data_IF_783929728230
#
_entry.id   IF_783929728230
#
_cell.length_a   1.000
_cell.length_b   1.000
_cell.length_c   1.000
_cell.angle_alpha   90.00
_cell.angle_beta   90.00
_cell.angle_gamma   90.00
#
_symmetry.space_group_name_H-M   'P 1'
#
loop_
_entity.id
_entity.type
_entity.pdbx_description
1 polymer ?
#
# COMPACT_ATOMS: atom_id res chain seq x y z
N UNK A 1 6.57 -3.11 -24.97
CA UNK A 1 6.95 -2.00 -24.47
C UNK A 1 7.50 -2.06 -22.86
N UNK A 2 8.70 -1.75 -22.54
CA UNK A 2 9.96 -1.40 -22.00
C UNK A 2 8.98 -0.65 -20.31
N UNK A 3 9.96 -1.27 -19.54
CA UNK A 3 9.45 -0.20 -18.24
C UNK A 3 10.46 -0.51 -17.07
N UNK A 4 10.72 1.24 -16.44
CA UNK A 4 11.58 1.66 -15.86
C UNK A 4 11.90 0.69 -14.39
N UNK A 5 12.64 0.22 -13.76
CA UNK A 5 12.53 -0.06 -12.73
C UNK A 5 12.11 0.95 -12.11
N UNK A 6 12.08 2.06 -11.75
CA UNK A 6 11.56 3.09 -10.73
C UNK A 6 10.17 3.03 -10.82
N UNK A 7 9.35 2.98 -11.83
CA UNK A 7 7.86 2.30 -12.08
C UNK A 7 7.30 0.67 -11.52
N UNK A 8 8.39 -0.03 -11.75
CA UNK A 8 8.54 -1.50 -11.26
C UNK A 8 8.20 -1.30 -9.33
N UNK A 9 9.21 -0.65 -8.44
CA UNK A 9 9.33 -0.55 -7.31
C UNK A 9 7.74 0.05 -6.81
N UNK A 10 6.81 0.99 -7.40
CA UNK A 10 6.14 1.51 -6.91
C UNK A 10 4.77 1.17 -7.05
N UNK A 11 4.77 -0.22 -8.03
CA UNK A 11 3.66 -0.51 -8.20
C UNK A 11 3.32 -2.01 -7.54
N UNK A 12 2.59 -1.07 -6.76
CA UNK A 12 1.92 -2.38 -5.66
C UNK A 12 1.12 -3.57 -5.98
N UNK A 13 0.92 -5.53 -5.88
CA UNK A 13 0.32 -6.28 -5.60
C UNK A 13 -0.26 -6.98 -4.66
N UNK A 14 -1.28 -7.39 -5.19
CA UNK A 14 -2.32 -8.02 -4.09
C UNK A 14 -2.23 -9.51 -5.08
N UNK A 15 -3.39 -10.66 -4.31
CA UNK A 15 -3.73 -11.52 -4.39
C UNK A 15 -5.64 -11.32 -4.90
N UNK A 16 -5.72 -10.03 -4.65
CA UNK A 16 -6.91 -10.09 -4.57
C UNK A 16 -8.47 -10.42 -3.64
N UNK A 17 -7.34 -10.94 -2.49
CA UNK A 17 -8.06 -11.42 -1.30
C UNK A 17 -7.74 -10.03 -0.37
N UNK A 18 -6.91 -9.36 -0.86
CA UNK A 18 -6.54 -8.21 0.32
C UNK A 18 -7.28 -7.21 -0.32
N UNK A 19 -8.37 -6.18 1.03
CA UNK A 19 -8.71 -4.76 0.94
C UNK A 19 -7.66 -4.24 1.25
N UNK A 20 -7.23 -3.38 -0.17
CA UNK A 20 -5.80 -2.32 0.53
C UNK A 20 -4.60 -2.85 0.05
N UNK A 21 -3.45 -2.02 0.52
CA UNK A 21 -1.76 -1.93 -0.25
C UNK A 21 -1.27 -1.89 0.82
N UNK A 22 -0.69 -2.66 1.33
CA UNK A 22 0.76 -2.96 1.78
C UNK A 22 1.56 -2.37 1.82
N UNK A 23 1.72 -1.26 0.33
CA UNK A 23 2.63 -0.48 0.12
C UNK A 23 2.82 0.69 1.14
N UNK A 24 1.74 0.72 2.42
CA UNK A 24 2.08 1.71 3.07
C UNK A 24 3.32 1.60 4.30
N UNK A 25 3.35 0.49 4.33
CA UNK A 25 4.83 -0.31 5.32
C UNK A 25 5.98 -0.69 4.58
N UNK A 26 6.25 -0.43 3.28
CA UNK A 26 7.70 -0.86 2.14
C UNK A 26 8.79 0.00 2.69
N UNK A 27 8.48 1.24 3.35
CA UNK A 27 9.36 2.21 3.34
C UNK A 27 10.12 2.11 5.38
N UNK A 28 11.08 2.91 5.20
CA UNK A 28 11.16 2.54 6.84
C UNK A 28 10.86 3.51 8.13
N UNK A 29 9.99 3.92 7.12
CA UNK A 29 8.91 6.01 8.12
C UNK A 29 7.78 5.50 7.21
N UNK A 30 7.05 5.59 7.92
CA UNK A 30 5.34 5.58 7.58
C UNK A 30 5.08 7.10 7.07
N UNK A 31 4.13 6.95 5.74
CA UNK A 31 4.03 8.24 4.75
C UNK A 31 3.06 9.19 5.58
N UNK A 32 3.60 9.83 6.84
CA UNK A 32 2.29 10.71 7.54
C UNK A 32 2.26 11.79 6.70
N UNK A 33 0.91 12.37 6.23
CA UNK A 33 0.55 12.83 5.54
C UNK A 33 1.34 14.33 6.66
N UNK A 34 1.02 15.82 5.89
CA UNK A 34 2.08 16.82 6.44
C UNK A 34 0.60 17.19 7.37
N UNK A 35 -0.40 17.28 7.46
CA UNK A 35 -1.75 17.62 8.38
C UNK A 35 -1.52 16.32 10.01
N UNK A 36 -0.95 15.17 9.52
CA UNK A 36 -0.93 14.53 10.61
C UNK A 36 0.17 14.71 11.26
N UNK A 37 1.17 15.42 11.44
CA UNK A 37 2.64 15.66 11.64
C UNK A 37 2.28 16.62 13.08
N UNK A 38 1.12 17.97 13.08
CA UNK A 38 0.80 18.64 13.72
C UNK A 38 1.16 17.89 15.52
N UNK A 39 0.75 18.77 16.39
CA UNK A 39 1.28 18.51 17.61
C UNK A 39 -0.18 17.34 18.60
N UNK A 40 -1.15 18.05 18.11
CA UNK A 40 -2.56 17.63 17.97
C UNK A 40 -2.05 15.93 17.68
N UNK A 41 -1.43 15.41 16.80
CA UNK A 41 -1.19 14.23 16.74
C UNK A 41 -0.47 13.70 16.99
N UNK A 42 0.66 13.77 17.63
CA UNK A 42 1.99 13.64 18.24
C UNK A 42 1.83 12.40 18.83
N UNK A 43 0.80 12.49 19.92
CA UNK A 43 0.90 11.47 20.77
C UNK A 43 0.51 9.65 20.16
N UNK A 44 -0.78 9.79 19.00
CA UNK A 44 -1.04 8.84 18.23
C UNK A 44 -0.13 8.37 17.12
N UNK A 45 0.22 9.51 16.35
CA UNK A 45 1.55 9.10 15.68
C UNK A 45 2.74 8.05 16.46
N UNK A 46 3.01 8.80 17.74
CA UNK A 46 4.24 8.23 18.03
C UNK A 46 4.02 6.69 18.60
N UNK A 47 2.21 6.52 19.06
CA UNK A 47 2.45 5.04 19.18
C UNK A 47 2.21 4.28 18.10
N UNK A 48 1.76 4.84 17.15
CA UNK A 48 2.15 4.16 15.42
C UNK A 48 3.04 3.37 15.12
N UNK A 49 4.11 4.62 15.16
CA UNK A 49 5.65 4.76 14.67
C UNK A 49 6.47 3.59 15.93
N UNK A 50 6.09 3.30 16.82
CA UNK A 50 6.36 2.02 17.76
C UNK A 50 5.80 0.52 17.59
N UNK A 51 4.83 0.73 17.10
CA UNK A 51 3.97 -0.35 16.97
C UNK A 51 4.47 -1.08 15.70
N UNK A 52 4.21 -0.13 14.89
CA UNK A 52 4.68 -0.78 13.10
C UNK A 52 5.55 -1.48 12.71
N UNK A 53 6.63 -1.22 13.12
CA UNK A 53 7.93 -2.10 12.61
C UNK A 53 7.84 -3.27 13.37
N UNK A 54 7.21 -3.34 14.76
CA UNK A 54 7.02 -4.81 15.33
C UNK A 54 6.20 -5.66 14.67
N UNK A 55 5.13 -5.30 14.27
CA UNK A 55 3.67 -5.76 13.55
C UNK A 55 4.31 -6.47 11.71
N UNK A 56 5.11 -5.39 11.09
CA UNK A 56 5.86 -6.07 9.85
C UNK A 56 7.19 -6.58 10.26
N UNK A 57 8.08 -6.95 11.48
CA UNK A 57 8.86 -7.62 11.96
C UNK A 57 7.99 -9.05 12.12
N UNK A 58 7.07 -9.22 12.51
CA UNK A 58 6.25 -10.28 13.01
C UNK A 58 5.97 -11.13 12.32
N UNK A 59 4.97 -10.42 11.39
CA UNK A 59 5.02 -10.73 9.66
C UNK A 59 5.45 -11.27 8.56
N UNK A 60 6.91 -10.98 8.97
CA UNK A 60 8.23 -11.11 8.18
C UNK A 60 8.64 -12.32 8.57
N UNK A 61 8.33 -12.88 9.82
CA UNK A 61 8.38 -14.00 10.23
C UNK A 61 7.68 -14.77 10.32
N UNK A 62 6.34 -14.61 9.58
CA UNK A 62 5.35 -15.63 9.17
C UNK A 62 4.34 -15.75 9.75
N UNK A 63 4.42 -15.38 11.06
CA UNK A 63 3.04 -14.73 11.91
C UNK A 63 2.81 -13.84 12.83
N UNK A 64 1.87 -12.76 12.25
CA UNK A 64 1.83 -11.51 12.88
C UNK A 64 1.02 -11.78 14.62
N UNK A 65 1.52 -11.73 15.59
CA UNK A 65 0.86 -12.37 17.21
C UNK A 65 -0.45 -11.18 17.26
N UNK A 66 -1.25 -11.94 17.93
CA UNK A 66 -2.88 -11.15 18.36
C UNK A 66 -2.50 -10.02 19.34
N UNK A 67 -1.54 -9.85 20.29
CA UNK A 67 -1.53 -8.90 21.08
C UNK A 67 -0.80 -7.85 20.16
N UNK A 68 0.27 -7.84 19.43
CA UNK A 68 0.74 -7.19 18.22
C UNK A 68 0.02 -6.58 17.53
N UNK A 69 -1.54 -7.03 16.81
CA UNK A 69 -2.78 -6.82 15.99
C UNK A 69 -3.29 -5.82 16.39
N UNK A 70 -3.67 -6.74 18.09
CA UNK A 70 -5.09 -5.69 18.84
C UNK A 70 -4.19 -4.44 18.99
N UNK A 71 -2.93 -4.33 19.72
CA UNK A 71 -2.03 -3.26 20.03
C UNK A 71 -2.21 -1.91 18.81
N UNK A 72 -2.35 -2.60 17.71
CA UNK A 72 -1.74 -1.68 16.58
C UNK A 72 -3.34 -1.42 15.78
N UNK A 73 -4.46 -2.64 15.94
CA UNK A 73 -5.47 -1.62 15.51
C UNK A 73 -6.04 -0.87 16.11
N UNK A 74 -5.95 -1.08 17.59
CA UNK A 74 -6.52 -0.33 19.07
C UNK A 74 -5.68 1.63 18.32
N UNK A 75 -4.52 1.38 18.45
CA UNK A 75 -3.61 2.47 17.97
C UNK A 75 -4.60 3.44 16.90
N UNK A 76 -4.40 2.49 15.72
CA UNK A 76 -5.01 3.43 14.38
C UNK A 76 -6.88 3.78 14.66
N UNK A 77 -7.35 2.60 15.69
CA UNK A 77 -8.71 3.65 16.15
C UNK A 77 -8.57 4.86 16.89
N UNK A 78 -8.24 4.73 17.74
CA UNK A 78 -7.10 6.17 18.28
C UNK A 78 -7.14 7.29 17.57
N UNK A 79 -6.24 6.80 16.78
CA UNK A 79 -5.88 7.55 15.36
C UNK A 79 -6.98 8.28 14.81
N UNK A 80 -8.03 7.27 14.16
CA UNK A 80 -9.37 7.77 13.42
C UNK A 80 -10.35 8.54 14.12
N UNK A 81 -10.56 8.09 15.35
CA UNK A 81 -11.28 9.02 16.68
C UNK A 81 -10.79 10.38 16.33
N UNK A 82 -9.74 10.82 17.00
CA UNK A 82 -8.77 12.02 16.46
C UNK A 82 -9.24 12.71 15.93
N UNK A 83 -8.83 12.67 14.44
CA UNK A 83 -9.41 13.12 13.27
C UNK A 83 -10.92 13.03 12.85
N UNK A 84 -11.21 12.47 13.20
CA UNK A 84 -12.99 12.48 13.72
C UNK A 84 -13.41 13.93 14.40
N UNK A 85 -12.86 13.67 15.91
CA UNK A 85 -13.07 14.76 16.59
C UNK A 85 -12.66 16.20 16.09
N UNK A 86 -11.86 16.42 15.20
CA UNK A 86 -11.05 17.80 14.73
C UNK A 86 -11.85 17.83 13.40
N UNK A 87 -12.52 17.30 12.93
CA UNK A 87 -13.53 17.65 11.53
C UNK A 87 -13.82 19.30 11.45
N UNK A 88 -14.02 19.64 12.61
CA UNK A 88 -13.97 21.09 12.41
C UNK A 88 -13.12 21.72 12.37
N UNK A 89 -12.25 21.42 12.46
CA UNK A 89 -11.02 22.42 13.02
C UNK A 89 -9.82 22.01 11.55
N UNK A 90 -10.53 21.31 10.80
CA UNK A 90 -9.26 20.51 9.43
C UNK A 90 -10.11 21.01 8.60
N UNK A 91 -9.12 21.44 7.46
CA UNK A 91 -9.58 21.74 5.66
C UNK A 91 -10.70 20.33 5.30
N UNK A 92 -11.68 20.27 4.83
CA UNK A 92 -12.04 19.54 4.09
C UNK A 92 -11.15 18.71 3.60
N UNK A 93 -9.74 18.92 2.55
CA UNK A 93 -8.89 18.74 1.51
C UNK A 93 -8.11 17.36 2.96
N UNK A 94 -7.65 18.31 3.78
CA UNK A 94 -7.22 17.62 4.89
C UNK A 94 -7.77 16.11 6.18
N UNK A 95 -8.80 16.35 5.99
CA UNK A 95 -9.86 15.55 6.63
C UNK A 95 -10.25 14.40 5.75
N UNK A 96 -10.05 14.90 4.75
CA UNK A 96 -10.10 13.53 3.39
C UNK A 96 -9.00 12.34 3.74
N UNK A 97 -8.28 13.45 3.65
CA UNK A 97 -6.39 13.27 3.18
C UNK A 97 -5.95 12.09 4.68
N UNK A 98 -6.25 12.50 5.91
CA UNK A 98 -6.12 11.66 7.04
C UNK A 98 -6.75 10.86 6.93
N UNK A 99 -8.32 10.72 6.99
CA UNK A 99 -9.54 9.74 6.87
C UNK A 99 -8.33 8.22 6.20
N UNK A 100 -8.25 9.19 4.64
CA UNK A 100 -7.94 7.99 3.87
C UNK A 100 -6.31 7.34 4.23
N UNK A 101 -5.70 8.21 4.79
CA UNK A 101 -4.30 7.50 5.26
C UNK A 101 -4.29 6.75 6.42
N UNK A 102 -5.61 6.88 7.67
CA UNK A 102 -5.94 5.87 8.81
C UNK A 102 -6.81 4.97 8.59
N UNK A 103 -7.22 4.54 7.09
CA UNK A 103 -7.84 4.08 6.56
C UNK A 103 -6.83 3.24 5.86
N UNK A 104 -5.50 3.37 5.15
CA UNK A 104 -4.73 2.60 4.87
C UNK A 104 -3.51 1.69 5.74
N UNK A 105 -3.75 2.39 6.82
CA UNK A 105 -3.26 1.63 8.10
C UNK A 105 -3.96 0.68 8.13
N UNK A 106 -5.40 0.54 8.45
CA UNK A 106 -5.93 -0.50 8.87
C UNK A 106 -6.27 -1.68 8.06
N UNK A 107 -6.44 -1.14 6.68
CA UNK A 107 -6.02 -2.32 5.65
C UNK A 107 -4.72 -3.18 5.56
N UNK A 108 -3.59 -1.97 5.40
CA UNK A 108 -2.58 -2.51 5.64
C UNK A 108 -2.30 -3.59 6.94
N UNK A 109 -2.50 -3.12 7.87
CA UNK A 109 -2.82 -4.12 9.49
C UNK A 109 -3.51 -5.56 9.02
N UNK A 110 -4.67 -5.33 8.18
CA UNK A 110 -5.33 -6.41 8.10
C UNK A 110 -4.50 -7.59 7.14
N UNK A 111 -3.78 -6.69 5.95
CA UNK A 111 -2.62 -7.36 4.97
C UNK A 111 -1.49 -8.22 5.59
N UNK A 112 -1.18 -7.51 6.72
CA UNK A 112 -0.01 -8.20 7.40
C UNK A 112 -0.71 -9.20 8.12
N UNK A 113 -1.98 -9.13 8.67
CA UNK A 113 -2.41 -10.83 9.36
C UNK A 113 -2.85 -11.53 8.35
N UNK A 114 -3.10 -11.49 7.13
CA UNK A 114 -3.39 -13.01 6.36
C UNK A 114 -2.26 -13.99 5.80
N UNK A 115 -2.64 -14.93 5.70
CA UNK A 115 -1.75 -16.27 5.10
C UNK A 115 -0.69 -16.16 4.43
N UNK A 116 0.45 -15.97 4.41
CA UNK A 116 1.12 -15.11 3.15
C UNK A 116 1.93 -14.24 3.24
N UNK A 117 1.28 -13.29 3.90
CA UNK A 117 1.90 -11.93 4.31
C UNK A 117 3.18 -11.55 4.17
N UNK A 118 4.03 -12.15 4.29
CA UNK A 118 5.76 -13.15 4.21
C UNK A 118 6.14 -12.44 2.70
N UNK A 119 5.06 -12.99 2.00
CA UNK A 119 5.40 -12.68 0.61
C UNK A 119 5.62 -11.72 -0.36
N UNK A 120 4.90 -10.13 0.56
CA UNK A 120 4.78 -9.05 0.09
C UNK A 120 5.48 -8.74 1.02
N UNK A 121 5.86 -8.59 2.22
CA UNK A 121 7.73 -8.16 2.58
C UNK A 121 8.62 -8.73 2.25
N UNK A 122 8.89 -9.80 1.98
CA UNK A 122 10.32 -10.52 0.98
C UNK A 122 10.45 -10.41 -0.60
N UNK A 123 9.25 -9.47 -0.75
CA UNK A 123 9.40 -9.25 -1.93
C UNK A 123 9.32 -10.20 -3.19
N UNK A 124 8.58 -10.67 -2.85
CA UNK A 124 8.18 -12.23 -3.70
C UNK A 124 6.88 -12.03 -4.65
N UNK A 125 5.86 -11.23 -4.08
CA UNK A 125 4.74 -11.17 -4.67
C UNK A 125 4.79 -9.35 -4.99
N UNK A 126 6.44 -8.57 -5.27
CA UNK A 126 6.45 -7.32 -5.77
C UNK A 126 6.47 -7.43 -7.09
N UNK A 127 6.27 -6.10 -8.17
CA UNK A 127 5.53 -6.27 -9.47
C UNK A 127 7.58 -6.39 -9.90
N UNK A 128 7.66 -7.71 -11.50
CA UNK A 128 8.75 -8.19 -11.62
C UNK A 128 8.54 -8.12 -13.09
N UNK A 129 9.41 -7.67 -13.77
CA UNK A 129 9.97 -8.03 -15.40
C UNK A 129 9.81 -6.43 -16.20
N UNK A 130 11.26 -6.47 -17.11
CA UNK A 130 11.89 -5.46 -18.05
C UNK A 130 10.79 -5.34 -18.60
N UNK A 131 9.34 -5.71 -19.27
CA UNK A 131 8.58 -5.33 -19.81
C UNK A 131 7.03 -5.58 -19.61
N UNK A 132 6.10 -4.81 -20.44
CA UNK A 132 4.45 -5.07 -20.29
C UNK A 132 4.05 -6.33 -20.23
N UNK A 133 4.57 -7.14 -20.94
CA UNK A 133 4.34 -8.44 -21.10
C UNK A 133 5.34 -9.37 -19.66
N UNK A 134 6.26 -8.92 -19.76
CA UNK A 134 7.22 -9.91 -18.64
C UNK A 134 6.34 -9.40 -17.72
N UNK A 135 5.76 -8.26 -17.15
CA UNK A 135 4.86 -8.25 -15.73
C UNK A 135 3.74 -8.57 -16.00
N UNK A 136 2.90 -8.95 -16.69
CA UNK A 136 1.45 -9.70 -16.90
C UNK A 136 1.63 -11.14 -16.96
N UNK A 137 2.87 -11.60 -17.45
CA UNK A 137 2.90 -13.11 -16.96
C UNK A 137 3.80 -13.25 -15.77
N UNK A 138 4.02 -12.57 -15.05
CA UNK A 138 4.55 -12.39 -13.33
C UNK A 138 2.99 -12.77 -12.96
N UNK A 139 2.52 -11.73 -13.11
CA UNK A 139 1.25 -11.59 -12.06
C UNK A 139 0.27 -12.17 -12.17
N UNK A 140 0.42 -12.75 -13.80
CA UNK A 140 -0.41 -14.14 -14.07
C UNK A 140 -0.67 -15.60 -13.14
N UNK A 141 0.90 -15.99 -13.56
CA UNK A 141 1.71 -17.21 -12.98
C UNK A 141 1.78 -16.71 -11.61
N UNK A 142 1.72 -15.85 -10.78
CA UNK A 142 1.32 -16.20 -9.36
C UNK A 142 0.17 -15.83 -9.18
N UNK A 143 -1.01 -15.45 -9.66
CA UNK A 143 -2.62 -15.21 -9.56
C UNK A 143 -2.35 -13.71 -8.26
N UNK A 144 -1.69 -12.73 -9.12
CA UNK A 144 -1.35 -11.07 -8.77
C UNK A 144 -2.44 -10.63 -9.81
N UNK A 145 -2.82 -9.21 -8.81
CA UNK A 145 -3.51 -8.35 -9.37
C UNK A 145 -2.76 -6.96 -8.91
N UNK A 146 -2.95 -6.13 -9.24
CA UNK A 146 -2.86 -5.07 -8.92
C UNK A 146 -3.25 -4.04 -7.42
N UNK A 147 -2.75 -3.74 -7.01
CA UNK A 147 -3.64 -3.00 -5.76
C UNK A 147 -3.37 -1.70 -5.78
N UNK A 148 -4.90 -1.37 -4.58
CA UNK A 148 -4.54 0.70 -4.70
C UNK A 148 -3.17 1.04 -4.91
N UNK A 149 -3.26 2.13 -5.54
CA UNK A 149 -1.61 3.20 -5.38
C UNK A 149 -1.64 3.79 -3.65
N UNK A 150 -0.63 3.86 -3.54
CA UNK A 150 -0.87 4.63 -1.92
C UNK A 150 -0.70 6.44 -2.71
N UNK A 151 -0.90 6.98 -1.79
CA UNK A 151 -0.93 8.28 -2.11
C UNK A 151 0.41 9.21 -2.92
N UNK A 152 1.42 8.49 -2.60
CA UNK A 152 2.88 8.59 -3.36
C UNK A 152 3.51 7.82 -4.76
N UNK A 153 3.13 7.17 -4.93
CA UNK A 153 2.85 6.29 -5.53
C UNK A 153 1.84 6.89 -7.09
N UNK A 154 0.50 6.91 -6.90
CA UNK A 154 -0.06 7.48 -7.76
C UNK A 154 0.36 7.98 -9.35
N UNK A 155 1.81 8.95 -9.51
CA UNK A 155 2.29 9.01 -10.96
C UNK A 155 2.69 8.17 -11.24
N UNK A 156 3.52 6.77 -10.60
CA UNK A 156 3.98 5.92 -11.18
C UNK A 156 2.61 5.23 -11.76
N UNK A 157 1.85 4.87 -10.82
CA UNK A 157 0.35 4.39 -11.85
C UNK A 157 0.22 4.47 -13.38
N UNK A 158 -0.16 6.20 -13.04
CA UNK A 158 -0.41 6.55 -14.89
C UNK A 158 0.43 6.46 -15.49
N UNK A 159 1.75 6.43 -14.94
CA UNK A 159 2.98 6.13 -16.09
C UNK A 159 2.83 4.91 -16.81
N UNK A 160 2.66 3.91 -15.92
CA UNK A 160 2.57 2.44 -16.01
C UNK A 160 1.00 2.43 -17.05
N UNK A 161 0.05 3.18 -16.45
CA UNK A 161 -1.27 2.58 -17.14
C UNK A 161 -1.00 3.15 -19.11
N UNK A 162 -0.35 4.63 -19.39
CA UNK A 162 0.46 4.78 -20.50
C UNK A 162 1.01 3.96 -20.92
N UNK A 163 2.45 3.26 -20.47
CA UNK A 163 2.90 2.20 -21.09
C UNK A 163 1.63 1.26 -21.43
N UNK A 164 0.89 0.35 -20.76
CA UNK A 164 -0.20 -0.81 -21.04
C UNK A 164 -0.95 -0.14 -22.01
N UNK A 165 -1.36 0.85 -21.97
CA UNK A 165 -2.10 1.49 -23.17
C UNK A 165 -1.77 1.22 -24.55
N UNK A 166 -0.37 1.55 -24.36
CA UNK A 166 0.44 1.46 -26.08
C UNK A 166 1.18 -0.07 -26.46
N UNK A 167 1.01 -0.65 -25.23
CA UNK A 167 1.19 -2.29 -25.24
C UNK A 167 0.17 -2.97 -26.08
N UNK A 168 -1.10 -3.00 -25.47
CA UNK A 168 -2.65 -3.23 -26.28
C UNK A 168 -2.92 -2.98 -27.27
N UNK A 169 -2.77 -1.63 -27.48
CA UNK A 169 -2.94 -0.66 -28.92
C UNK A 169 -1.92 -1.84 -30.19
N UNK A 170 -0.46 -1.50 -29.55
CA UNK A 170 0.48 -3.06 -30.51
C UNK A 170 -0.08 -4.39 -30.26
N UNK A 171 -0.48 -4.73 -29.79
CA UNK A 171 -0.96 -6.11 -29.74
C UNK A 171 -2.11 -6.42 -30.41
N UNK A 172 -2.79 -5.33 -30.22
CA UNK A 172 -4.26 -5.44 -31.17
C UNK A 172 -4.23 -5.13 -32.43
N UNK A 173 -3.13 -4.57 -33.08
CA UNK A 173 -2.25 -4.63 -34.34
C UNK A 173 -2.09 -5.75 -34.93
N UNK A 174 -1.31 -6.54 -34.13
CA UNK A 174 -0.82 -7.95 -34.28
C UNK A 174 -2.28 -8.96 -34.97
N UNK A 175 -3.02 -8.96 -33.92
CA UNK A 175 -3.76 -10.01 -33.77
C UNK A 175 -5.92 -9.66 -34.69
N UNK A 176 -5.13 -8.34 -34.93
CA UNK A 176 -6.47 -8.04 -35.65
C UNK A 176 -6.26 -7.53 -37.51
N UNK A 177 -5.23 -8.97 -38.12
CA UNK A 177 -4.49 -9.65 -39.52
C UNK A 177 -4.82 -10.79 -39.15
#
# INVERSE_FOLDING_TARGET
MPISEEILRHLNLTTGTAAGSIGIFKGQDLPWPMVLRGPEFKSPRDNINRIAPEAVRQASSGSLEPDTYKKFKDAISDLGEIINNMAADLSPGDYIQSKRFSNNLDEGLKNLSEPNSVNYLNGRWSAKGATVGALMDHMTSNGLRFAPAVEGDKPFYSSFYNLLTGYDAGVSQLVGK
#
